data_IF_262529124825
#
_entry.id   IF_262529124825
#
_cell.length_a   1.000
_cell.length_b   1.000
_cell.length_c   1.000
_cell.angle_alpha   90.00
_cell.angle_beta   90.00
_cell.angle_gamma   90.00
#
_symmetry.space_group_name_H-M   'P 1'
#
loop_
_entity.id
_entity.type
_entity.pdbx_description
1 polymer ?
#
# COMPACT_ATOMS: atom_id res chain seq x y z
N UNK A 1 -6.52 9.28 3.87
CA UNK A 1 -5.03 9.68 4.84
C UNK A 1 -3.84 8.89 4.56
N UNK A 2 -3.73 9.12 3.09
CA UNK A 2 -2.25 8.56 2.56
C UNK A 2 -1.10 9.56 2.29
N UNK A 3 -0.20 9.47 2.17
CA UNK A 3 1.07 10.06 1.73
C UNK A 3 0.71 11.33 1.02
N UNK A 4 -0.16 11.11 0.03
CA UNK A 4 -0.67 12.52 -1.23
C UNK A 4 -1.53 13.22 0.06
N UNK A 5 -2.09 12.91 0.80
CA UNK A 5 -3.60 13.30 1.14
C UNK A 5 -2.52 14.27 2.37
N UNK A 6 -1.71 14.09 2.93
CA UNK A 6 -0.53 14.53 4.17
C UNK A 6 -0.04 15.74 3.26
N UNK A 7 0.56 14.83 2.14
CA UNK A 7 1.83 15.99 2.05
C UNK A 7 0.82 17.21 1.16
N UNK A 8 0.04 17.04 0.28
CA UNK A 8 -0.98 18.03 -0.05
C UNK A 8 -1.09 19.03 1.40
N UNK A 9 -1.83 18.91 2.57
CA UNK A 9 -2.71 19.18 3.36
C UNK A 9 -1.66 20.01 4.25
N UNK A 10 -0.08 19.77 3.90
CA UNK A 10 0.57 19.86 5.22
C UNK A 10 1.50 21.40 4.22
N UNK A 11 1.03 21.30 2.89
CA UNK A 11 2.10 22.24 1.66
C UNK A 11 1.34 23.64 1.91
N UNK A 12 -0.71 22.99 1.90
CA UNK A 12 -1.51 24.35 1.60
C UNK A 12 -1.19 25.29 3.23
N UNK A 13 -1.04 24.17 3.81
CA UNK A 13 -0.79 25.23 5.54
C UNK A 13 0.18 25.93 5.39
N UNK A 14 1.65 25.34 4.32
CA UNK A 14 2.89 26.47 4.80
C UNK A 14 2.55 27.11 3.35
N UNK A 15 1.28 27.43 2.56
CA UNK A 15 1.21 28.28 2.17
C UNK A 15 0.28 29.49 2.43
N UNK A 16 -0.57 29.00 2.94
CA UNK A 16 -1.43 30.07 3.22
C UNK A 16 -2.22 29.56 4.85
N UNK A 17 -1.78 30.05 6.11
CA UNK A 17 -1.88 29.85 7.52
C UNK A 17 -3.16 30.09 7.62
N UNK A 18 -4.11 30.45 7.51
CA UNK A 18 -5.55 30.64 7.19
C UNK A 18 -6.85 29.47 6.58
N UNK A 19 -6.22 29.74 5.45
CA UNK A 19 -7.10 27.97 4.74
C UNK A 19 -7.30 26.90 5.88
N UNK A 20 -8.96 26.72 5.77
CA UNK A 20 -9.44 25.60 6.67
C UNK A 20 -9.45 24.20 5.95
N UNK A 21 -8.72 23.54 6.42
CA UNK A 21 -8.52 22.25 5.40
C UNK A 21 -8.70 21.02 6.44
N UNK A 22 -9.59 20.11 5.95
CA UNK A 22 -10.62 19.06 6.25
C UNK A 22 -9.72 17.94 5.30
N UNK A 23 -9.17 16.87 5.90
CA UNK A 23 -8.96 15.67 5.65
C UNK A 23 -9.92 14.56 5.91
N UNK A 24 -10.50 14.05 4.80
CA UNK A 24 -11.44 12.69 4.58
C UNK A 24 -10.71 11.60 4.98
N UNK A 25 -11.59 10.49 5.68
CA UNK A 25 -10.65 9.30 5.81
C UNK A 25 -11.42 8.07 6.52
N UNK A 26 -11.45 7.18 6.37
CA UNK A 26 -12.48 5.97 7.60
C UNK A 26 -11.39 5.97 8.56
N UNK A 27 -10.11 6.20 8.95
CA UNK A 27 -9.04 6.70 10.20
C UNK A 27 -8.48 7.84 10.84
N UNK A 28 -8.38 8.55 11.58
CA UNK A 28 -6.97 8.91 11.68
C UNK A 28 -5.82 8.51 11.57
N UNK A 29 -5.07 7.75 10.80
CA UNK A 29 -4.00 6.74 10.55
C UNK A 29 -3.52 6.77 9.53
N UNK A 30 -1.96 6.46 9.50
CA UNK A 30 -1.43 6.12 8.02
C UNK A 30 -0.52 4.95 8.22
N UNK A 31 -1.50 3.96 7.12
CA UNK A 31 -0.25 2.81 6.72
C UNK A 31 0.63 2.94 6.42
N UNK A 32 2.00 2.77 7.10
CA UNK A 32 3.06 2.90 6.04
C UNK A 32 3.76 1.55 5.52
N UNK A 33 3.13 1.94 4.07
CA UNK A 33 2.94 0.66 2.98
C UNK A 33 4.64 0.07 2.67
N UNK A 34 5.46 1.12 2.87
CA UNK A 34 6.58 0.44 2.36
C UNK A 34 6.95 -0.60 3.72
N UNK A 35 7.11 -0.96 4.64
CA UNK A 35 7.02 -1.75 5.63
C UNK A 35 6.63 -3.21 5.46
N UNK A 36 5.37 -3.08 4.73
CA UNK A 36 4.65 -4.44 4.40
C UNK A 36 5.81 -5.60 3.94
N UNK A 37 6.87 -5.69 3.21
CA UNK A 37 7.75 -5.93 3.06
C UNK A 37 7.94 -7.01 4.01
N UNK A 38 8.21 -6.36 5.06
CA UNK A 38 8.84 -7.08 6.75
C UNK A 38 7.78 -8.10 7.36
N UNK A 39 6.68 -7.20 7.21
CA UNK A 39 5.62 -8.08 7.90
C UNK A 39 5.90 -9.82 7.94
N UNK A 40 5.60 -10.57 6.60
CA UNK A 40 5.80 -12.03 7.26
C UNK A 40 6.92 -12.41 7.13
N UNK A 41 7.88 -11.76 7.36
CA UNK A 41 9.26 -12.23 7.96
C UNK A 41 9.14 -12.03 9.42
N UNK A 42 8.00 -11.21 9.80
CA UNK A 42 8.37 -11.14 11.52
C UNK A 42 9.05 -10.19 11.77
N UNK A 43 9.87 -9.02 10.91
CA UNK A 43 10.53 -8.37 11.58
C UNK A 43 9.76 -6.87 11.70
N UNK A 44 8.72 -6.57 11.54
CA UNK A 44 7.47 -5.83 11.77
C UNK A 44 5.83 -6.57 11.90
N UNK A 45 5.32 -5.89 13.26
CA UNK A 45 4.12 -6.17 13.42
C UNK A 45 3.38 -4.98 12.26
N UNK A 46 1.57 -5.49 12.50
CA UNK A 46 0.78 -4.90 11.87
C UNK A 46 1.18 -3.76 12.54
N UNK A 47 0.83 -3.42 14.04
CA UNK A 47 1.01 -2.30 14.72
C UNK A 47 1.87 -1.05 14.31
N UNK A 48 2.89 -1.61 14.30
CA UNK A 48 4.32 -1.31 13.63
C UNK A 48 4.18 -0.03 12.68
N UNK A 49 3.10 -0.32 11.49
CA UNK A 49 2.65 -0.43 10.48
C UNK A 49 1.88 1.18 10.42
N UNK A 50 1.09 1.23 11.66
CA UNK A 50 0.16 2.26 11.79
C UNK A 50 0.45 3.71 12.49
N UNK A 51 0.41 4.65 11.93
CA UNK A 51 0.83 5.82 12.50
C UNK A 51 -0.17 6.56 12.54
N UNK A 52 -0.52 6.87 14.03
CA UNK A 52 -1.42 8.02 14.25
C UNK A 52 -1.38 9.15 13.81
N UNK A 53 -2.61 9.96 13.84
CA UNK A 53 -2.05 11.54 12.79
C UNK A 53 -2.83 12.02 13.49
N UNK A 54 -3.17 11.88 14.57
CA UNK A 54 -3.90 13.01 15.62
C UNK A 54 -2.83 14.29 16.07
N UNK A 55 -1.92 13.42 16.49
CA UNK A 55 -0.53 15.09 16.40
C UNK A 55 -0.45 15.91 15.20
N UNK A 56 -0.51 15.09 14.04
CA UNK A 56 -0.22 15.66 12.93
C UNK A 56 -0.87 16.72 12.27
N UNK A 57 -2.57 16.17 12.79
CA UNK A 57 -3.46 17.01 12.33
C UNK A 57 -3.99 18.33 13.48
N UNK A 58 -3.38 18.07 14.42
CA UNK A 58 -3.35 19.34 15.64
C UNK A 58 -2.21 20.53 15.85
N UNK A 59 -1.30 19.76 15.69
CA UNK A 59 -0.34 20.50 15.22
C UNK A 59 -0.23 21.28 13.52
N UNK A 60 -0.79 21.24 12.89
CA UNK A 60 -1.14 21.51 11.55
C UNK A 60 -2.79 21.96 11.69
N UNK A 61 -3.19 22.59 12.41
CA UNK A 61 -5.12 23.34 12.49
C UNK A 61 -5.60 22.22 11.28
N UNK A 62 -5.66 20.70 10.81
CA UNK A 62 -6.30 20.37 10.13
C UNK A 62 -7.63 19.87 10.81
N UNK A 63 -8.70 19.75 10.28
CA UNK A 63 -9.90 18.99 11.18
C UNK A 63 -9.97 17.58 10.14
N UNK A 64 -10.27 16.36 10.84
CA UNK A 64 -10.38 15.38 10.25
C UNK A 64 -11.93 14.70 10.35
N UNK A 65 -12.40 14.66 9.25
CA UNK A 65 -13.69 13.98 9.37
C UNK A 65 -13.71 12.16 8.73
N UNK A 66 -14.20 11.49 10.32
CA UNK A 66 -13.60 10.11 9.99
C UNK A 66 -15.51 9.74 9.21
N UNK A 67 -15.28 9.16 7.79
CA UNK A 67 -15.97 8.20 6.83
C UNK A 67 -15.49 8.36 5.62
N UNK A 68 -15.88 7.26 4.79
CA UNK A 68 -15.65 6.71 3.58
C UNK A 68 -16.00 8.03 2.70
N UNK A 69 -15.50 8.47 0.90
CA UNK A 69 -15.71 9.31 0.37
C UNK A 69 -16.88 8.17 -0.76
N UNK A 70 -18.01 8.34 -0.81
CA UNK A 70 -18.86 7.74 -1.27
C UNK A 70 -19.00 8.50 -2.54
N UNK A 71 -19.17 10.04 -2.99
CA UNK A 71 -19.24 10.55 -4.39
C UNK A 71 -18.75 11.63 -3.96
N UNK A 72 -19.10 12.30 -5.45
CA UNK A 72 -18.74 13.92 -5.81
C UNK A 72 -20.56 14.08 -6.19
N UNK A 73 -21.04 15.80 -5.48
CA UNK A 73 -21.81 16.43 -5.80
C UNK A 73 -21.31 17.90 -6.20
N UNK A 74 -22.59 18.89 -6.84
CA UNK A 74 -22.45 20.25 -7.80
C UNK A 74 -21.06 20.27 -8.19
N UNK A 75 -20.28 19.31 -9.02
CA UNK A 75 -19.52 19.83 -9.31
C UNK A 75 -17.80 19.32 -8.74
N UNK A 76 -18.06 18.65 -7.49
CA UNK A 76 -16.88 18.28 -6.81
C UNK A 76 -17.16 19.55 -5.46
N UNK A 77 -17.77 20.69 -5.80
CA UNK A 77 -18.26 21.18 -4.33
C UNK A 77 -18.60 20.76 -3.08
N UNK A 78 -19.41 19.52 -3.02
CA UNK A 78 -19.84 18.88 -1.64
C UNK A 78 -19.22 17.22 -1.75
N UNK A 79 -18.52 16.65 -1.04
CA UNK A 79 -18.14 15.32 -0.96
C UNK A 79 -19.00 14.55 -0.42
N UNK A 80 -19.80 13.54 -0.95
CA UNK A 80 -20.30 12.56 -0.43
C UNK A 80 -19.88 11.57 0.25
N UNK A 81 -19.74 11.34 2.33
CA UNK A 81 -19.54 10.43 3.03
C UNK A 81 -19.91 9.59 3.50
N UNK A 82 -19.91 8.21 3.87
CA UNK A 82 -20.40 7.51 4.44
C UNK A 82 -20.60 8.44 6.11
N UNK A 83 -20.60 9.27 6.83
CA UNK A 83 -20.74 10.21 7.43
C UNK A 83 -21.44 11.55 7.44
N UNK A 84 -22.10 11.96 6.31
CA UNK A 84 -22.61 12.97 5.87
C UNK A 84 -21.69 13.67 4.84
N UNK A 85 -22.33 14.72 4.15
CA UNK A 85 -21.68 15.58 3.16
C UNK A 85 -20.42 16.42 3.68
N UNK A 86 -19.37 16.94 3.26
CA UNK A 86 -18.65 17.59 3.31
C UNK A 86 -18.46 18.91 2.29
N UNK A 87 -19.25 20.02 2.48
CA UNK A 87 -18.98 21.19 1.52
C UNK A 87 -17.16 21.76 1.23
N UNK A 88 -16.66 22.33 0.46
CA UNK A 88 -15.27 22.68 -0.26
C UNK A 88 -15.54 23.37 -0.65
N UNK A 89 -14.80 24.63 -1.20
CA UNK A 89 -14.37 25.53 -2.10
C UNK A 89 -13.02 24.95 -3.12
N UNK A 90 -11.94 23.88 -2.57
CA UNK A 90 -11.24 23.26 -3.30
C UNK A 90 -11.37 22.22 -2.84
N UNK A 91 -11.35 21.01 -3.74
CA UNK A 91 -10.99 19.62 -3.71
C UNK A 91 -9.79 19.18 -3.85
N UNK A 92 -9.33 18.43 -3.38
CA UNK A 92 -8.10 17.46 -3.48
C UNK A 92 -8.22 16.05 -3.51
N UNK A 93 -8.06 15.44 -4.87
CA UNK A 93 -8.50 14.13 -4.47
C UNK A 93 -7.21 12.64 -4.54
N UNK A 94 -7.04 12.17 -3.21
CA UNK A 94 -5.91 11.78 -2.97
C UNK A 94 -6.18 10.26 -2.54
N UNK A 95 -6.99 9.85 -3.17
CA UNK A 95 -7.51 8.44 -2.66
C UNK A 95 -6.26 7.17 -2.85
N UNK A 96 -5.52 7.44 -3.61
CA UNK A 96 -4.25 6.62 -3.64
C UNK A 96 -5.05 5.63 -4.89
N UNK A 97 -3.99 4.68 -5.45
CA UNK A 97 -4.44 3.68 -6.66
C UNK A 97 -4.84 2.39 -5.96
N UNK A 98 -5.79 1.92 -6.78
CA UNK A 98 -6.41 0.59 -6.86
C UNK A 98 -5.90 -0.25 -7.81
N UNK A 99 -5.76 -1.31 -7.17
CA UNK A 99 -5.19 -2.68 -7.96
C UNK A 99 -6.52 -3.01 -8.78
N UNK A 100 -5.89 -3.28 -10.54
CA UNK A 100 -6.83 -4.17 -11.60
C UNK A 100 -6.56 -5.55 -11.15
N UNK A 101 -7.78 -6.13 -10.62
CA UNK A 101 -7.31 -7.45 -10.78
C UNK A 101 -8.21 -8.26 -11.94
N UNK A 102 -7.82 -7.85 -13.41
CA UNK A 102 -8.47 -8.90 -14.70
C UNK A 102 -7.38 -9.63 -15.19
N UNK A 103 -6.76 -9.94 -14.50
CA UNK A 103 -5.58 -11.20 -15.27
C UNK A 103 -6.13 -12.78 -14.37
N UNK A 104 -6.57 -13.32 -15.24
CA UNK A 104 -7.22 -14.74 -15.20
C UNK A 104 -6.19 -15.62 -14.11
N UNK A 105 -7.06 -16.39 -13.21
CA UNK A 105 -6.06 -16.58 -11.36
C UNK A 105 -5.81 -15.77 -10.88
N UNK A 106 -6.25 -14.50 -10.99
CA UNK A 106 -5.93 -13.10 -10.22
C UNK A 106 -6.14 -13.78 -8.45
N UNK A 107 -7.48 -13.85 -8.62
CA UNK A 107 -8.48 -14.43 -7.39
C UNK A 107 -7.48 -15.40 -6.38
N UNK A 108 -6.85 -16.32 -6.70
CA UNK A 108 -6.12 -17.15 -6.13
C UNK A 108 -4.79 -16.62 -5.94
N UNK A 109 -4.19 -15.48 -6.09
CA UNK A 109 -3.14 -14.84 -5.73
C UNK A 109 -3.24 -13.76 -4.45
N UNK A 110 -2.44 -13.52 -3.70
CA UNK A 110 -2.40 -13.11 -2.91
C UNK A 110 -1.46 -11.46 -3.47
N UNK A 111 -1.93 -10.11 -3.10
CA UNK A 111 -1.59 -9.26 -3.96
C UNK A 111 -0.76 -7.95 -2.11
N UNK A 112 0.08 -8.31 -2.00
CA UNK A 112 0.95 -7.65 -0.72
C UNK A 112 0.55 -6.57 -0.49
N UNK A 113 0.29 -5.58 -1.16
CA UNK A 113 0.75 -4.16 -1.60
C UNK A 113 -1.37 -3.73 -1.50
N UNK A 114 -2.19 -4.73 -1.36
CA UNK A 114 -3.74 -4.31 -0.92
C UNK A 114 -3.34 -4.25 0.87
N UNK A 115 -2.22 -4.36 1.28
CA UNK A 115 -1.89 -3.48 2.69
C UNK A 115 -2.11 -4.84 3.83
N UNK A 116 -2.09 -4.60 5.15
CA UNK A 116 -1.92 -5.14 6.04
C UNK A 116 -3.00 -6.92 6.63
N UNK A 117 -4.05 -6.76 6.09
CA UNK A 117 -4.54 -8.16 6.04
C UNK A 117 -3.94 -8.63 4.51
N UNK A 118 -3.97 -8.53 3.99
CA UNK A 118 -3.40 -9.15 2.75
C UNK A 118 -1.97 -10.04 2.80
N UNK A 119 -0.94 -9.06 3.82
CA UNK A 119 0.39 -9.19 3.79
C UNK A 119 0.27 -10.48 4.82
N UNK A 120 -0.75 -10.42 5.99
CA UNK A 120 -1.01 -11.15 7.27
C UNK A 120 -0.92 -12.46 6.74
N UNK A 121 -2.80 -12.63 5.38
CA UNK A 121 -2.40 -13.75 4.73
C UNK A 121 -1.64 -14.70 3.72
N UNK A 122 -0.82 -13.86 3.65
CA UNK A 122 0.82 -14.37 2.95
C UNK A 122 1.59 -15.02 3.86
N UNK A 123 1.31 -14.12 5.27
CA UNK A 123 2.78 -14.27 6.62
C UNK A 123 1.88 -16.37 6.79
N UNK A 124 0.80 -16.05 7.17
CA UNK A 124 -0.02 -17.37 7.62
C UNK A 124 0.17 -18.76 6.64
N UNK A 125 -0.17 -18.39 5.24
CA UNK A 125 -0.48 -19.27 4.33
C UNK A 125 1.71 -19.89 3.89
N UNK A 126 2.20 -18.96 3.84
CA UNK A 126 3.79 -19.34 4.07
C UNK A 126 4.22 -20.60 5.37
N UNK A 127 3.90 -19.74 6.79
CA UNK A 127 3.66 -20.96 8.11
C UNK A 127 3.17 -21.79 8.01
N UNK A 128 1.86 -22.04 7.20
CA UNK A 128 1.05 -23.26 7.55
C UNK A 128 2.15 -24.24 6.46
N UNK A 129 2.27 -23.77 5.23
CA UNK A 129 3.55 -24.48 4.72
C UNK A 129 4.06 -25.32 4.40
N UNK A 130 4.29 -26.70 4.92
CA UNK A 130 5.11 -27.69 4.90
C UNK A 130 6.27 -28.11 3.78
N UNK A 131 5.74 -28.53 2.68
CA UNK A 131 6.64 -28.45 1.28
C UNK A 131 6.04 -27.45 0.42
N UNK A 132 5.99 -27.70 -1.26
CA UNK A 132 6.24 -26.71 -1.90
C UNK A 132 6.52 -25.85 -2.90
N UNK A 133 5.76 -25.03 -3.66
CA UNK A 133 5.87 -24.07 -4.63
C UNK A 133 5.69 -22.91 -3.88
N UNK A 134 6.44 -21.79 -3.81
CA UNK A 134 5.91 -20.33 -3.86
C UNK A 134 6.18 -19.35 -5.06
N UNK A 135 5.53 -19.20 -6.07
CA UNK A 135 6.05 -18.21 -6.92
C UNK A 135 5.45 -16.93 -6.42
N UNK A 136 6.53 -15.80 -6.99
CA UNK A 136 6.35 -14.87 -6.71
C UNK A 136 6.73 -13.47 -7.80
N UNK A 137 5.90 -12.72 -8.05
CA UNK A 137 6.55 -11.93 -9.33
C UNK A 137 5.04 -10.76 -9.76
N UNK A 138 5.72 -10.55 -10.41
CA UNK A 138 4.44 -9.63 -11.32
C UNK A 138 4.25 -9.41 -12.26
N UNK A 139 2.78 -8.91 -13.50
CA UNK A 139 2.59 -8.75 -14.43
C UNK A 139 2.87 -7.45 -15.26
N UNK A 140 3.21 -7.41 -16.58
CA UNK A 140 3.75 -6.24 -17.11
C UNK A 140 1.81 -5.35 -17.40
N UNK A 141 1.75 -3.93 -17.89
CA UNK A 141 0.60 -3.15 -18.16
C UNK A 141 1.26 -3.46 -19.75
N UNK A 142 0.34 -4.34 -20.31
CA UNK A 142 0.68 -4.43 -22.22
C UNK A 142 0.27 -2.72 -22.65
N UNK A 143 -0.42 -2.17 -22.53
CA UNK A 143 -0.99 -0.85 -22.93
C UNK A 143 0.00 0.31 -22.20
N UNK A 144 1.02 0.15 -21.31
CA UNK A 144 1.62 1.08 -20.81
C UNK A 144 3.15 0.26 -19.89
N UNK A 145 3.66 -0.66 -20.81
CA UNK A 145 5.34 -1.06 -20.25
C UNK A 145 6.20 -0.22 -19.37
N UNK A 146 6.30 1.04 -19.66
CA UNK A 146 7.02 1.99 -18.59
C UNK A 146 6.24 2.14 -16.97
N UNK A 147 4.96 1.89 -17.01
CA UNK A 147 4.45 1.74 -15.89
C UNK A 147 4.84 0.49 -14.72
N UNK A 148 5.44 -0.01 -15.53
CA UNK A 148 6.49 -1.12 -14.87
C UNK A 148 7.13 -1.13 -13.33
N UNK A 149 7.21 -1.28 -12.40
CA UNK A 149 7.97 -0.89 -11.13
C UNK A 149 7.94 -2.28 -10.20
N UNK A 150 8.92 -3.07 -10.66
CA UNK A 150 9.06 -4.24 -9.35
C UNK A 150 10.12 -4.13 -8.38
N UNK A 151 10.26 -2.70 -7.79
CA UNK A 151 11.66 -3.00 -6.80
C UNK A 151 10.95 -3.66 -5.48
N UNK A 152 9.97 -2.98 -5.06
CA UNK A 152 9.55 -3.83 -3.86
C UNK A 152 9.50 -5.68 -3.99
N UNK A 153 8.90 -5.80 -4.56
CA UNK A 153 8.70 -7.48 -5.03
C UNK A 153 9.87 -8.09 -4.80
N UNK A 154 11.03 -7.42 -5.44
CA UNK A 154 12.68 -8.12 -4.80
C UNK A 154 12.53 -8.51 -3.61
N UNK A 155 12.05 -7.47 -2.63
CA UNK A 155 12.21 -7.84 -1.24
C UNK A 155 11.44 -9.16 -0.37
N UNK A 156 10.30 -9.22 -1.00
CA UNK A 156 9.70 -10.60 -0.82
C UNK A 156 10.46 -11.91 -1.13
N UNK A 157 10.87 -12.58 -1.80
CA UNK A 157 12.01 -13.23 -2.10
C UNK A 157 13.22 -13.35 -1.37
N UNK A 158 13.63 -12.15 -1.34
CA UNK A 158 15.00 -12.19 -0.47
C UNK A 158 14.95 -12.60 1.10
N UNK A 159 13.67 -11.73 1.44
CA UNK A 159 12.67 -11.92 3.12
C UNK A 159 12.30 -13.30 3.21
N UNK A 160 11.64 -13.71 2.27
CA UNK A 160 11.40 -14.86 2.33
C UNK A 160 12.22 -16.69 2.94
N UNK A 161 13.17 -16.30 1.42
CA UNK A 161 14.75 -17.34 1.61
C UNK A 161 15.82 -16.75 2.75
N UNK A 162 15.30 -15.86 3.68
CA UNK A 162 16.05 -15.71 4.55
C UNK A 162 15.48 -16.22 5.82
N UNK A 163 13.80 -16.20 5.52
CA UNK A 163 13.05 -16.34 6.54
C UNK A 163 13.34 -17.94 6.48
N UNK A 164 12.61 -18.59 5.59
CA UNK A 164 12.69 -20.52 5.42
C UNK A 164 14.37 -21.18 5.75
N UNK A 165 15.24 -19.67 5.35
CA UNK A 165 16.51 -21.06 5.76
C UNK A 165 16.66 -20.56 7.14
N UNK A 166 16.50 -19.74 8.14
CA UNK A 166 16.56 -19.07 9.29
C UNK A 166 15.68 -20.58 10.27
N UNK A 167 14.36 -20.39 9.47
CA UNK A 167 13.84 -22.21 9.91
C UNK A 167 13.57 -23.25 9.34
N UNK A 168 15.44 -23.22 8.92
CA UNK A 168 15.51 -25.00 7.97
C UNK A 168 14.21 -25.39 7.65
N UNK A 169 13.79 -24.79 6.75
CA UNK A 169 12.61 -25.13 5.63
C UNK A 169 13.08 -24.59 4.39
N UNK A 170 13.66 -24.14 4.05
CA UNK A 170 14.18 -23.52 2.23
C UNK A 170 14.37 -24.83 1.38
N UNK A 171 14.72 -26.25 2.29
CA UNK A 171 15.43 -26.86 0.90
C UNK A 171 13.78 -27.79 0.35
N UNK A 172 12.62 -27.80 1.18
CA UNK A 172 11.28 -27.98 1.13
C UNK A 172 10.50 -26.84 0.86
N UNK A 173 10.66 -26.03 0.23
CA UNK A 173 9.97 -24.79 -0.39
C UNK A 173 10.86 -23.88 -1.58
N UNK A 174 10.13 -24.37 -2.80
CA UNK A 174 11.06 -23.77 -3.97
C UNK A 174 10.19 -22.66 -4.06
N UNK A 175 11.33 -22.14 -4.43
CA UNK A 175 10.82 -20.07 -4.43
C UNK A 175 10.96 -20.18 -6.08
N UNK A 176 9.59 -19.48 -6.52
CA UNK A 176 9.79 -19.15 -8.41
C UNK A 176 9.53 -18.00 -8.43
N UNK A 177 10.26 -17.08 -9.26
CA UNK A 177 10.30 -15.52 -9.25
C UNK A 177 10.22 -15.36 -10.75
N UNK A 178 9.01 -14.56 -11.14
CA UNK A 178 8.40 -14.44 -12.46
C UNK A 178 8.00 -12.47 -12.86
N UNK A 179 8.53 -12.43 -13.90
CA UNK A 179 8.26 -10.97 -14.53
C UNK A 179 8.17 -10.85 -16.25
N UNK A 180 8.03 -9.70 -16.34
CA UNK A 180 7.39 -9.13 -17.91
C UNK A 180 9.03 -8.72 -18.75
N UNK A 181 9.88 -8.52 -17.93
CA UNK A 181 10.99 -7.85 -17.73
C UNK A 181 12.30 -9.03 -18.60
N UNK A 182 13.05 -9.50 -20.03
CA UNK A 182 13.88 -9.65 -20.34
C UNK A 182 14.93 -10.23 -18.92
N UNK A 183 15.81 -9.04 -18.63
CA UNK A 183 16.96 -8.84 -17.77
C UNK A 183 16.18 -8.30 -16.14
N UNK A 184 15.69 -9.31 -15.29
CA UNK A 184 15.10 -8.54 -14.09
C UNK A 184 16.51 -8.43 -13.26
N UNK A 185 16.06 -7.18 -12.57
CA UNK A 185 16.98 -6.69 -11.67
C UNK A 185 18.11 -5.84 -12.15
N UNK A 186 17.93 -5.16 -13.52
CA UNK A 186 18.83 -3.88 -14.29
C UNK A 186 18.62 -2.90 -13.44
N UNK A 187 18.26 -2.72 -13.02
CA UNK A 187 17.60 -0.83 -12.26
C UNK A 187 18.52 -1.31 -10.73
N UNK A 188 18.86 -2.31 -10.38
CA UNK A 188 19.78 -2.54 -8.83
C UNK A 188 21.15 -2.46 -9.08
N UNK A 189 21.43 -2.03 -10.46
CA UNK A 189 22.92 -2.14 -11.21
C UNK A 189 23.62 -3.32 -11.84
N UNK A 190 24.52 -3.72 -12.55
CA UNK A 190 25.20 -4.23 -12.87
C UNK A 190 26.47 -4.91 -12.40
N UNK A 191 26.42 -5.76 -11.45
CA UNK A 191 28.27 -6.58 -11.20
C UNK A 191 28.74 -6.97 -12.17
#
# INVERSE_FOLDING_TARGET
TGFAALAAARKLRQIDKQVEITVIGPRPELIFLPSLIWLPSGLRKAEDLRIPLDNFFRRNGIRFHAGEATGLEQGGRSVLTTAGPVHNDGLVIACGGRFIKKLPGIEHAITPCEGIAAVERLRDRVREMKEGTVALGFAGNPNEPSAMRGGPIFEFPFGLDTQLRRERRREKIRLVFFNPMPNPGNRLGEK
#
